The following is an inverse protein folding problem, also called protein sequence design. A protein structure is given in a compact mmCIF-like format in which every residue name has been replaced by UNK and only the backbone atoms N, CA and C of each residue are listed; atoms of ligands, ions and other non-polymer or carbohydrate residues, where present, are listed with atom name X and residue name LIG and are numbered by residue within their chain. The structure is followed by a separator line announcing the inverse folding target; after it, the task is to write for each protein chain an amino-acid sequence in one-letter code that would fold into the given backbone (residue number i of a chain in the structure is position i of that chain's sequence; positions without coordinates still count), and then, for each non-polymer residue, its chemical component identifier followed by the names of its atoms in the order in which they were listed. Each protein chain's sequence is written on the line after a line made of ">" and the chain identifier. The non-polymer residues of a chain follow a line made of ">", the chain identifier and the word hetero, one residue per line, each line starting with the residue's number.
data_IF_036378973830
#
_entry.id   IF_036378973830
#
_cell.length_a   1.000
_cell.length_b   1.000
_cell.length_c   1.000
_cell.angle_alpha   90.00
_cell.angle_beta   90.00
_cell.angle_gamma   90.00
#
_symmetry.space_group_name_H-M   'P 1'
#
loop_
_entity.id
_entity.type
_entity.pdbx_description
1 polymer ?
#
# COMPACT_ATOMS: atom_id res chain seq x y z
N UNK A 1 16.49 -33.93 -16.38
CA UNK A 1 16.60 -33.52 -17.09
C UNK A 1 16.19 -31.92 -16.55
N UNK A 2 17.29 -30.81 -16.81
CA UNK A 2 17.02 -29.13 -16.25
C UNK A 2 16.05 -29.06 -16.99
N UNK A 3 15.13 -27.86 -16.88
CA UNK A 3 14.60 -27.43 -18.11
C UNK A 3 15.59 -26.13 -18.00
N UNK A 4 16.34 -25.86 -19.01
CA UNK A 4 16.85 -24.53 -19.50
C UNK A 4 16.20 -23.24 -19.18
N UNK A 5 16.32 -22.63 -18.42
CA UNK A 5 15.27 -21.02 -17.77
C UNK A 5 15.45 -20.64 -19.38
N UNK A 6 14.57 -20.54 -20.03
CA UNK A 6 14.38 -19.45 -21.31
C UNK A 6 13.33 -18.36 -20.75
N UNK A 7 13.96 -17.31 -20.97
CA UNK A 7 13.64 -15.75 -21.24
C UNK A 7 14.15 -15.03 -19.59
N UNK A 8 14.57 -14.35 -19.54
CA UNK A 8 14.81 -13.37 -19.03
C UNK A 8 13.71 -12.50 -17.54
N UNK A 9 12.82 -13.38 -17.59
CA UNK A 9 11.65 -13.23 -17.02
C UNK A 9 11.68 -14.03 -15.56
N UNK A 10 12.13 -14.88 -15.49
CA UNK A 10 12.18 -15.93 -14.27
C UNK A 10 13.39 -15.62 -13.26
N UNK A 11 13.00 -15.49 -11.27
CA UNK A 11 13.91 -15.67 -10.48
C UNK A 11 13.59 -16.79 -9.88
N UNK A 12 14.84 -16.66 -8.76
CA UNK A 12 14.43 -17.60 -7.78
C UNK A 12 14.82 -16.38 -6.86
N UNK A 13 14.03 -17.30 -5.57
CA UNK A 13 14.18 -16.96 -4.29
C UNK A 13 14.41 -17.68 -3.24
N UNK A 14 15.05 -18.24 -2.47
CA UNK A 14 15.24 -18.90 -1.08
C UNK A 14 15.05 -17.97 0.26
N UNK A 15 14.03 -18.82 1.21
CA UNK A 15 13.83 -18.36 2.40
C UNK A 15 14.23 -19.29 3.61
N UNK A 16 14.79 -18.31 4.82
CA UNK A 16 14.40 -19.49 5.58
C UNK A 16 13.06 -19.87 6.11
N UNK A 17 13.36 -21.38 6.54
CA UNK A 17 12.10 -22.30 7.44
C UNK A 17 12.29 -21.25 8.96
N UNK A 18 11.02 -20.99 9.19
CA UNK A 18 10.25 -20.43 10.18
C UNK A 18 9.72 -21.63 11.49
N UNK A 19 10.10 -21.61 12.34
CA UNK A 19 9.31 -22.46 13.68
C UNK A 19 8.26 -21.14 13.82
N UNK A 20 7.30 -21.41 14.24
CA UNK A 20 6.37 -19.88 14.88
C UNK A 20 5.53 -21.34 15.93
N UNK A 21 5.47 -20.57 16.89
CA UNK A 21 4.77 -21.00 18.15
C UNK A 21 4.08 -19.66 19.16
N UNK A 22 3.00 -20.37 19.58
CA UNK A 22 2.06 -19.45 20.74
C UNK A 22 2.37 -19.49 22.08
N UNK A 23 3.05 -18.25 22.31
CA UNK A 23 2.98 -17.84 23.81
C UNK A 23 2.07 -17.34 24.43
N UNK A 24 1.56 -17.83 25.55
CA UNK A 24 0.66 -17.36 26.49
C UNK A 24 1.44 -16.61 28.45
N UNK A 25 1.22 -15.55 27.98
CA UNK A 25 1.80 -14.33 28.82
C UNK A 25 0.90 -13.87 29.92
N UNK A 26 0.87 -13.78 30.75
CA UNK A 26 0.01 -12.96 31.83
C UNK A 26 0.56 -11.33 31.86
N UNK A 27 -0.48 -10.76 31.46
CA UNK A 27 -0.38 -9.22 32.07
C UNK A 27 -0.03 -8.94 33.41
N UNK A 28 1.01 -8.14 33.79
CA UNK A 28 1.25 -7.91 35.15
C UNK A 28 0.75 -6.95 35.73
N UNK A 29 -0.49 -6.21 35.21
CA UNK A 29 -1.42 -5.17 36.02
C UNK A 29 -2.53 -5.68 36.15
N UNK A 30 -2.86 -6.47 34.88
CA UNK A 30 -4.27 -6.87 35.22
C UNK A 30 -4.57 -8.18 35.31
N UNK A 31 -3.43 -9.49 35.66
CA UNK A 31 -3.42 -10.40 35.72
C UNK A 31 -4.18 -11.41 34.49
N UNK A 32 -4.48 -10.85 33.39
CA UNK A 32 -5.14 -11.49 32.03
C UNK A 32 -4.14 -12.45 31.41
N UNK A 33 -4.71 -13.31 30.95
CA UNK A 33 -3.78 -13.92 29.87
C UNK A 33 -3.95 -13.63 28.53
N UNK A 34 -2.71 -13.45 27.79
CA UNK A 34 -3.05 -12.83 26.06
C UNK A 34 -1.73 -14.08 25.56
N UNK A 35 -2.54 -14.43 24.24
CA UNK A 35 -1.75 -15.31 23.50
C UNK A 35 -0.88 -14.01 22.84
N UNK A 36 -0.01 -14.43 22.28
CA UNK A 36 1.17 -13.55 21.35
C UNK A 36 2.05 -14.99 20.35
N UNK A 37 2.45 -14.43 18.99
CA UNK A 37 2.86 -15.60 18.19
C UNK A 37 4.63 -15.23 18.31
N UNK A 38 5.40 -16.31 18.62
CA UNK A 38 7.07 -16.36 18.31
C UNK A 38 7.41 -17.03 17.41
N UNK A 39 8.48 -16.46 16.83
CA UNK A 39 9.10 -16.86 15.57
C UNK A 39 10.36 -17.19 15.92
N UNK A 40 11.20 -18.07 15.31
CA UNK A 40 12.75 -18.22 15.15
C UNK A 40 13.06 -19.09 14.06
N UNK A 41 14.26 -18.33 13.30
CA UNK A 41 14.64 -19.02 12.36
C UNK A 41 15.46 -20.51 12.01
N UNK A 42 14.98 -21.07 11.39
CA UNK A 42 15.56 -22.39 11.62
C UNK A 42 16.76 -22.57 9.92
N UNK A 43 17.97 -22.37 10.15
CA UNK A 43 18.88 -22.51 8.94
C UNK A 43 19.59 -23.53 8.05
N UNK A 44 18.13 -24.97 8.82
CA UNK A 44 18.87 -26.47 8.41
C UNK A 44 18.51 -26.87 7.08
N UNK A 45 17.36 -25.97 6.21
CA UNK A 45 17.05 -25.99 4.50
C UNK A 45 16.93 -24.39 3.99
N UNK A 46 16.28 -24.69 2.56
CA UNK A 46 15.98 -23.26 2.37
C UNK A 46 14.47 -23.46 1.99
N UNK A 47 13.72 -22.54 1.89
CA UNK A 47 12.35 -22.95 0.97
C UNK A 47 12.68 -22.23 -0.22
N UNK A 48 12.93 -23.07 -1.19
CA UNK A 48 13.21 -22.76 -2.83
C UNK A 48 11.92 -22.09 -3.36
N UNK A 49 11.68 -21.07 -3.70
CA UNK A 49 11.08 -20.02 -4.55
C UNK A 49 11.21 -20.05 -6.00
N UNK A 50 10.38 -20.10 -6.85
CA UNK A 50 10.66 -19.44 -8.42
C UNK A 50 9.25 -18.98 -8.64
N UNK A 51 9.41 -17.51 -9.61
CA UNK A 51 8.68 -17.23 -10.20
C UNK A 51 8.62 -17.31 -11.71
N UNK A 52 7.91 -17.35 -12.05
CA UNK A 52 7.14 -17.89 -13.56
C UNK A 52 6.50 -16.81 -14.05
N UNK A 53 6.38 -16.25 -15.22
CA UNK A 53 5.41 -15.06 -15.82
C UNK A 53 3.95 -16.02 -16.22
N UNK A 54 2.61 -15.72 -15.78
CA UNK A 54 1.34 -15.61 -15.73
C UNK A 54 1.26 -16.69 -14.61
N UNK A 55 2.45 -17.29 -13.59
CA UNK A 55 2.23 -18.01 -12.54
C UNK A 55 2.59 -17.41 -11.41
N UNK A 56 3.37 -16.63 -11.47
CA UNK A 56 3.48 -15.49 -10.29
C UNK A 56 4.62 -16.22 -9.48
N UNK A 57 4.66 -15.72 -8.18
CA UNK A 57 5.97 -16.88 -7.25
C UNK A 57 4.98 -18.07 -6.41
N UNK A 58 5.89 -18.84 -6.43
CA UNK A 58 5.39 -19.95 -6.16
C UNK A 58 6.89 -20.82 -5.62
N UNK A 59 6.70 -21.83 -4.34
CA UNK A 59 7.71 -22.47 -4.05
C UNK A 59 7.75 -23.77 -5.10
N UNK A 60 8.82 -23.93 -5.36
CA UNK A 60 9.39 -25.18 -6.04
C UNK A 60 9.29 -26.39 -5.55
N UNK A 61 8.09 -27.07 -6.71
CA UNK A 61 8.40 -28.73 -6.33
C UNK A 61 7.28 -29.00 -5.17
N UNK A 62 6.37 -28.48 -4.94
CA UNK A 62 4.95 -28.38 -4.55
C UNK A 62 3.70 -28.11 -4.52
N UNK A 63 3.45 -29.40 -5.09
CA UNK A 63 2.25 -29.67 -6.15
C UNK A 63 1.02 -29.72 -5.13
N UNK A 64 0.99 -28.89 -3.81
CA UNK A 64 -0.16 -28.78 -3.27
C UNK A 64 -0.91 -27.58 -3.69
N UNK A 65 -2.18 -27.57 -3.49
CA UNK A 65 -3.50 -27.25 -3.89
C UNK A 65 -3.60 -25.30 -3.61
N UNK A 66 -2.73 -24.64 -2.97
CA UNK A 66 -2.39 -23.49 -2.87
C UNK A 66 -1.32 -23.34 -3.26
N UNK A 67 -0.33 -22.18 -3.87
CA UNK A 67 0.81 -22.06 -3.90
C UNK A 67 1.42 -20.70 -4.61
N UNK A 68 0.77 -19.80 -3.34
CA UNK A 68 0.62 -18.27 -4.32
C UNK A 68 1.04 -17.41 -3.53
N UNK A 69 2.38 -17.29 -2.81
CA UNK A 69 2.57 -16.14 -1.62
C UNK A 69 2.24 -15.18 -1.92
N UNK A 70 1.98 -14.32 -2.30
CA UNK A 70 1.18 -12.70 -2.77
C UNK A 70 0.09 -12.72 -2.20
N UNK A 71 -0.68 -13.78 -2.85
CA UNK A 71 -2.22 -14.05 -2.90
C UNK A 71 -2.62 -14.35 -1.91
N UNK A 72 -1.69 -15.42 -0.85
CA UNK A 72 -2.28 -15.92 0.59
C UNK A 72 -2.08 -14.95 1.31
N UNK A 73 -0.66 -14.20 1.76
CA UNK A 73 -0.36 -13.09 2.63
C UNK A 73 -0.87 -11.88 2.38
N UNK A 74 -2.23 -11.55 1.17
CA UNK A 74 -2.70 -10.42 1.68
C UNK A 74 -4.35 -10.97 1.57
N UNK A 75 -4.06 -11.68 2.01
CA UNK A 75 -5.88 -13.00 1.82
C UNK A 75 -5.81 -13.12 3.40
N UNK A 76 -4.53 -12.68 4.55
CA UNK A 76 -4.54 -13.31 5.65
C UNK A 76 -5.27 -12.68 6.68
N UNK A 77 -6.18 -13.08 7.27
CA UNK A 77 -6.96 -12.47 8.77
C UNK A 77 -5.45 -12.67 9.76
N UNK A 78 -5.23 -11.22 10.18
CA UNK A 78 -4.47 -10.94 11.15
C UNK A 78 -4.51 -11.14 12.56
N UNK A 79 -5.80 -11.33 13.11
CA UNK A 79 -6.44 -11.87 14.28
C UNK A 79 -6.67 -13.29 14.15
N UNK A 80 -6.15 -14.04 13.36
CA UNK A 80 -6.19 -15.37 13.09
C UNK A 80 -4.92 -15.92 13.35
N UNK A 81 -4.36 -16.02 14.65
CA UNK A 81 -2.83 -16.59 14.72
C UNK A 81 -2.39 -18.44 13.89
N UNK A 82 -3.59 -18.97 13.90
CA UNK A 82 -3.54 -20.15 13.23
C UNK A 82 -3.50 -20.31 11.82
N UNK A 83 -4.11 -18.58 11.01
CA UNK A 83 -3.38 -18.78 9.60
C UNK A 83 -2.46 -17.72 9.16
N UNK A 84 -2.12 -17.04 10.10
CA UNK A 84 -0.75 -16.50 10.50
C UNK A 84 0.62 -17.75 10.65
N UNK A 85 0.29 -18.30 11.74
CA UNK A 85 1.13 -19.28 12.22
C UNK A 85 1.76 -20.32 10.25
N UNK A 86 0.30 -20.66 10.05
CA UNK A 86 0.10 -21.60 8.59
C UNK A 86 1.20 -20.91 7.62
N UNK A 87 0.94 -19.52 7.84
CA UNK A 87 1.69 -18.74 6.38
C UNK A 87 2.86 -18.60 6.73
N UNK A 88 3.40 -18.57 7.74
CA UNK A 88 4.96 -18.78 8.36
C UNK A 88 5.62 -19.73 8.09
N UNK A 89 4.67 -21.09 8.52
CA UNK A 89 5.76 -22.46 8.54
C UNK A 89 5.69 -22.36 7.31
N UNK A 90 4.87 -22.30 6.48
CA UNK A 90 4.86 -22.72 5.20
C UNK A 90 6.44 -21.88 4.06
N UNK A 91 5.82 -20.45 4.25
CA UNK A 91 6.65 -20.07 3.18
C UNK A 91 8.26 -18.63 4.04
N UNK A 92 8.07 -18.98 5.36
CA UNK A 92 9.28 -18.26 5.79
C UNK A 92 8.83 -17.21 6.12
N UNK A 93 9.51 -15.95 7.30
CA UNK A 93 8.80 -14.49 7.44
C UNK A 93 8.90 -13.92 6.35
N UNK A 94 8.51 -12.66 6.52
CA UNK A 94 8.13 -11.85 5.52
C UNK A 94 9.61 -10.95 5.61
N UNK A 95 10.85 -10.82 6.20
CA UNK A 95 11.84 -10.52 5.88
C UNK A 95 12.71 -11.75 7.30
N UNK A 96 14.06 -11.17 6.96
CA UNK A 96 15.01 -12.27 7.90
C UNK A 96 14.77 -12.20 9.57
N UNK A 97 14.73 -13.01 10.19
CA UNK A 97 14.52 -13.08 11.72
C UNK A 97 15.96 -14.05 12.30
N UNK A 98 15.78 -13.29 13.43
CA UNK A 98 17.10 -14.36 14.33
C UNK A 98 17.22 -16.00 14.07
N UNK A 99 17.67 -16.41 14.04
CA UNK A 99 17.99 -17.73 14.67
C UNK A 99 18.44 -18.51 15.48
N UNK A 100 18.56 -17.44 16.86
CA UNK A 100 19.08 -17.97 17.79
C UNK A 100 18.54 -17.76 18.78
N UNK A 101 17.04 -16.85 18.95
CA UNK A 101 16.30 -16.75 20.02
C UNK A 101 15.06 -16.51 19.47
N UNK A 102 13.37 -17.15 19.78
CA UNK A 102 12.31 -16.57 19.25
C UNK A 102 12.32 -15.10 20.06
N UNK A 103 11.19 -14.45 19.08
CA UNK A 103 10.95 -13.19 18.73
C UNK A 103 9.62 -12.83 18.71
N UNK A 104 9.30 -11.71 19.41
CA UNK A 104 7.78 -11.98 19.24
C UNK A 104 7.46 -11.53 17.98
N UNK A 105 6.85 -12.07 16.85
CA UNK A 105 5.72 -11.41 15.90
C UNK A 105 5.06 -9.90 16.31
N UNK A 106 5.64 -9.21 15.48
CA UNK A 106 4.98 -7.67 15.83
C UNK A 106 3.72 -7.66 14.37
N UNK A 107 2.56 -8.05 14.77
CA UNK A 107 1.15 -7.86 13.90
C UNK A 107 0.70 -6.66 13.74
N UNK A 108 0.93 -5.55 14.08
CA UNK A 108 0.42 -4.30 13.82
C UNK A 108 1.14 -3.92 12.56
N UNK A 109 2.82 -4.33 12.74
CA UNK A 109 4.21 -4.36 11.22
C UNK A 109 3.63 -5.34 10.19
N UNK A 110 3.14 -6.51 10.86
CA UNK A 110 2.83 -7.37 9.52
C UNK A 110 1.40 -6.66 9.12
N UNK A 111 0.29 -5.86 9.60
CA UNK A 111 -0.86 -5.35 9.26
C UNK A 111 -0.69 -4.01 8.25
N UNK A 112 0.17 -3.35 8.43
CA UNK A 112 0.75 -2.52 7.74
C UNK A 112 1.56 -2.88 7.05
N UNK A 113 2.21 -3.82 6.55
CA UNK A 113 2.81 -4.13 5.56
C UNK A 113 1.99 -5.27 4.52
N UNK A 114 1.08 -5.65 4.67
CA UNK A 114 -0.38 -6.05 3.97
C UNK A 114 -1.00 -5.29 3.36
N UNK A 115 -1.19 -4.46 4.15
CA UNK A 115 -2.23 -2.98 3.82
C UNK A 115 -1.44 -2.33 2.77
N UNK A 116 -0.24 -1.82 3.09
CA UNK A 116 0.66 -1.34 1.86
C UNK A 116 0.78 -2.00 0.62
N UNK A 117 0.91 -3.34 0.59
CA UNK A 117 0.96 -3.87 -0.29
C UNK A 117 -0.58 -4.22 -1.28
N UNK A 118 -1.68 -3.99 -0.58
CA UNK A 118 -2.81 -4.04 -0.83
C UNK A 118 -2.95 -2.91 -2.01
N UNK A 119 -2.71 -1.57 -1.14
CA UNK A 119 -2.89 -0.07 -1.85
C UNK A 119 -2.03 -0.31 -2.96
N UNK A 120 -0.72 -0.77 -2.99
CA UNK A 120 -0.17 -0.86 -4.28
C UNK A 120 -0.85 -1.44 -4.93
N UNK A 121 -1.57 -2.55 -5.27
CA UNK A 121 -2.17 -3.58 -6.14
C UNK A 121 -3.37 -2.66 -6.54
N UNK A 122 -4.00 -1.98 -5.87
CA UNK A 122 -5.24 -0.61 -6.07
C UNK A 122 -4.41 0.25 -7.58
N UNK A 123 -3.50 0.75 -7.08
CA UNK A 123 -2.78 1.58 -7.68
C UNK A 123 -2.52 1.28 -9.19
N UNK A 124 -1.92 -0.40 -9.03
CA UNK A 124 -1.30 -0.99 -10.11
C UNK A 124 -2.71 -1.53 -11.21
N UNK A 125 -3.79 -1.97 -10.66
CA UNK A 125 -4.88 -2.18 -11.06
C UNK A 125 -5.54 -1.36 -11.81
N UNK A 126 -5.35 0.31 -11.06
CA UNK A 126 -5.96 1.25 -11.55
C UNK A 126 -5.62 2.02 -13.02
N UNK A 127 -4.51 1.35 -12.89
CA UNK A 127 -3.59 1.88 -14.74
C UNK A 127 -4.51 1.45 -15.69
N UNK A 128 -5.10 0.14 -15.44
CA UNK A 128 -5.83 0.13 -16.58
C UNK A 128 -6.95 0.60 -16.80
N UNK A 129 -7.41 1.56 -17.61
CA UNK A 129 -8.52 2.28 -17.92
C UNK A 129 -9.98 1.48 -18.10
N UNK A 130 -9.89 0.28 -17.89
CA UNK A 130 -11.31 -0.52 -18.57
C UNK A 130 -11.79 -1.35 -16.97
N UNK A 131 -10.91 -0.85 -15.93
CA UNK A 131 -10.98 -1.63 -14.21
C UNK A 131 -10.67 -0.05 -13.25
N UNK A 132 -10.82 0.60 -14.05
CA UNK A 132 -10.75 2.08 -13.48
C UNK A 132 -11.46 2.31 -12.20
N UNK A 133 -11.44 1.98 -10.66
CA UNK A 133 -11.75 2.21 -9.25
C UNK A 133 -12.09 3.57 -8.55
N UNK A 134 -12.17 4.54 -9.31
CA UNK A 134 -11.95 6.11 -8.75
C UNK A 134 -11.74 5.55 -7.17
N UNK A 135 -12.69 5.70 -6.24
CA UNK A 135 -12.66 5.65 -5.10
C UNK A 135 -11.32 4.33 -4.43
N UNK A 136 -11.37 3.21 -5.04
CA UNK A 136 -10.01 2.49 -4.34
C UNK A 136 -8.89 3.04 -4.63
N UNK A 137 -9.30 3.49 -5.90
CA UNK A 137 -7.60 4.93 -6.27
C UNK A 137 -6.99 5.73 -5.26
N UNK A 138 -8.37 6.46 -5.00
CA UNK A 138 -8.38 7.73 -4.17
C UNK A 138 -7.42 7.47 -2.78
N UNK A 139 -8.59 6.47 -2.00
CA UNK A 139 -8.22 5.74 -0.79
C UNK A 139 -6.96 5.28 -0.65
N UNK A 140 -6.71 4.37 -1.84
CA UNK A 140 -4.87 3.77 -1.55
C UNK A 140 -4.04 4.97 -1.99
N UNK A 141 -4.05 5.96 -2.67
CA UNK A 141 -3.51 6.81 -2.94
C UNK A 141 -2.83 7.77 -1.54
N UNK A 142 -3.74 7.98 -0.93
CA UNK A 142 -4.25 9.31 0.32
C UNK A 142 -3.54 7.92 1.38
N UNK A 143 -4.06 6.52 1.41
CA UNK A 143 -3.12 6.05 2.54
C UNK A 143 -1.57 5.81 2.22
N UNK A 144 -1.38 5.36 1.16
CA UNK A 144 0.37 5.58 1.24
C UNK A 144 1.14 6.78 0.96
N UNK A 145 0.30 8.09 0.91
CA UNK A 145 0.94 9.46 1.04
C UNK A 145 1.05 9.84 2.60
N UNK A 146 -0.13 9.66 3.48
CA UNK A 146 -0.22 10.38 4.63
C UNK A 146 -0.21 9.50 5.92
N UNK A 147 -0.05 7.87 5.61
CA UNK A 147 0.13 6.92 6.70
C UNK A 147 1.54 7.04 7.76
N UNK A 148 1.17 6.94 8.52
CA UNK A 148 2.31 7.21 9.52
C UNK A 148 2.42 6.15 10.50
N UNK A 149 3.74 5.53 10.20
CA UNK A 149 4.23 4.13 10.64
C UNK A 149 5.52 4.65 12.13
N UNK A 150 5.43 6.31 12.36
CA UNK A 150 5.92 5.97 13.72
C UNK A 150 5.61 5.29 14.64
N UNK A 151 4.19 5.19 14.56
CA UNK A 151 3.14 5.11 16.29
C UNK A 151 3.35 3.36 16.33
N UNK A 152 4.59 2.43 15.56
CA UNK A 152 5.30 1.20 15.45
C UNK A 152 5.95 1.27 16.62
N UNK A 153 6.19 0.27 17.61
CA UNK A 153 7.35 0.26 18.60
C UNK A 153 8.78 0.27 18.38
N UNK A 154 8.66 -0.65 17.07
CA UNK A 154 9.85 -0.67 16.50
C UNK A 154 9.90 0.23 15.35
N UNK A 155 9.64 1.52 15.21
CA UNK A 155 10.57 2.35 14.09
C UNK A 155 11.84 2.21 13.35
N UNK A 156 12.64 1.15 13.58
CA UNK A 156 14.00 0.63 13.16
C UNK A 156 13.44 -0.31 11.99
N UNK A 157 12.46 -0.62 11.62
CA UNK A 157 11.93 -1.70 10.72
C UNK A 157 12.18 -1.38 9.37
N UNK A 158 13.37 -1.95 8.58
CA UNK A 158 13.81 -1.39 7.62
C UNK A 158 12.97 -1.55 5.81
N UNK A 159 12.09 -1.93 6.61
CA UNK A 159 10.80 -3.01 5.37
C UNK A 159 9.76 -1.90 5.43
N UNK A 160 9.14 -1.13 6.10
CA UNK A 160 8.38 0.18 6.20
C UNK A 160 8.75 1.33 6.28
N UNK A 161 8.60 2.41 5.38
CA UNK A 161 9.17 3.76 5.35
C UNK A 161 9.11 4.60 7.33
N UNK A 162 10.54 4.62 6.92
CA UNK A 162 10.11 5.45 8.49
C UNK A 162 10.52 6.73 8.00
N UNK A 163 10.90 7.63 7.42
CA UNK A 163 10.60 8.92 7.13
C UNK A 163 10.66 9.48 5.81
N UNK A 164 9.71 10.35 5.62
CA UNK A 164 9.64 10.71 3.95
C UNK A 164 9.38 12.22 4.18
N UNK A 165 10.18 12.56 2.99
CA UNK A 165 10.58 14.55 2.61
C UNK A 165 8.80 15.10 3.32
N UNK A 166 8.11 14.18 2.26
CA UNK A 166 6.26 14.59 2.38
C UNK A 166 5.99 14.67 4.29
N UNK A 167 6.51 13.67 4.65
CA UNK A 167 5.61 13.26 6.11
C UNK A 167 6.46 14.19 7.11
N UNK A 168 7.95 14.84 7.05
CA UNK A 168 8.63 15.61 7.44
C UNK A 168 7.99 17.05 7.25
N UNK A 169 7.74 17.61 6.51
CA UNK A 169 6.79 18.58 5.70
C UNK A 169 5.86 18.81 6.13
N UNK A 170 4.76 17.85 6.50
CA UNK A 170 3.20 17.55 6.88
C UNK A 170 3.62 17.85 8.25
N UNK A 171 4.56 17.13 9.33
CA UNK A 171 4.62 17.03 10.72
C UNK A 171 5.21 18.30 11.01
N UNK A 172 6.04 19.60 10.29
CA UNK A 172 6.70 20.53 10.65
C UNK A 172 5.70 21.68 10.93
N UNK A 173 6.06 22.65 12.40
CA UNK A 173 5.39 23.52 12.46
C UNK A 173 4.87 24.20 11.63
N UNK A 174 4.12 24.80 11.39
CA UNK A 174 3.46 25.82 10.78
C UNK A 174 4.11 27.39 10.10
N UNK A 175 5.04 27.49 9.43
CA UNK A 175 5.06 29.07 9.23
C UNK A 175 4.30 30.26 8.87
N UNK A 176 4.45 31.27 8.77
CA UNK A 176 3.57 32.40 9.03
C UNK A 176 3.23 33.08 7.42
N UNK A 177 2.07 32.84 7.31
CA UNK A 177 1.85 33.44 5.62
C UNK A 177 2.17 35.05 5.73
N UNK A 178 2.75 35.76 4.83
CA UNK A 178 3.47 37.33 4.86
C UNK A 178 3.11 37.62 3.61
N UNK A 179 2.71 39.07 4.01
CA UNK A 179 2.75 40.09 2.34
C UNK A 179 3.93 39.71 1.52
N UNK A 180 5.00 39.51 2.08
CA UNK A 180 6.52 38.98 1.37
C UNK A 180 6.06 37.78 0.58
N UNK A 181 5.28 36.76 0.65
CA UNK A 181 4.98 36.15 -0.29
C UNK A 181 4.78 36.30 -1.90
N UNK A 182 5.44 35.46 -2.80
CA UNK A 182 5.45 35.74 -3.67
C UNK A 182 3.94 35.75 -4.38
N UNK A 183 3.04 35.10 -3.80
CA UNK A 183 1.25 34.70 -3.96
C UNK A 183 0.64 35.41 -3.48
N UNK A 184 1.34 37.42 -2.61
CA UNK A 184 0.78 37.66 -1.76
C UNK A 184 0.51 38.78 -2.66
N UNK A 185 -0.99 39.20 -2.85
CA UNK A 185 -1.11 40.68 -3.33
C UNK A 185 -1.77 41.36 -2.56
N UNK A 186 -1.74 43.11 -2.48
CA UNK A 186 -2.44 43.97 -1.61
C UNK A 186 -3.64 44.55 -2.12
N UNK A 187 -4.64 44.00 -1.84
CA UNK A 187 -6.01 44.87 -2.42
C UNK A 187 -6.54 45.58 -1.81
N UNK A 188 -6.87 47.08 -1.69
CA UNK A 188 -7.96 48.00 -1.36
C UNK A 188 -9.44 47.73 -1.69
N UNK A 189 -9.82 47.32 -0.81
CA UNK A 189 -11.53 46.68 -0.84
C UNK A 189 -12.25 47.52 0.10
N UNK A 190 -13.11 48.56 -0.33
CA UNK A 190 -13.95 49.38 0.71
C UNK A 190 -13.45 50.36 1.43
N UNK A 191 -11.75 50.72 0.99
CA UNK A 191 -11.21 51.52 1.99
C UNK A 191 -10.60 50.74 2.72
N UNK A 192 -10.47 49.83 2.98
CA UNK A 192 -9.57 48.74 4.07
C UNK A 192 -8.46 47.80 2.73
N UNK A 193 -7.06 48.11 3.13
CA UNK A 193 -5.97 46.91 2.80
C UNK A 193 -6.46 45.60 3.20
N UNK A 194 -6.45 44.67 2.10
CA UNK A 194 -6.62 43.18 2.57
C UNK A 194 -5.45 42.68 1.90
N UNK A 195 -4.42 41.79 2.30
CA UNK A 195 -3.56 40.66 2.22
C UNK A 195 -4.44 39.39 1.19
N UNK A 196 -4.24 39.29 0.40
CA UNK A 196 -5.36 38.04 -0.86
C UNK A 196 -3.84 37.31 -1.17
N UNK A 197 -3.70 36.18 -1.23
CA UNK A 197 -3.03 34.96 -1.43
C UNK A 197 -3.84 34.21 -2.82
N UNK A 198 -2.81 34.41 -3.72
CA UNK A 198 -3.26 33.63 -5.11
C UNK A 198 -2.63 32.74 -5.86
N UNK A 199 -2.70 31.46 -5.94
CA UNK A 199 -1.80 30.75 -6.47
C UNK A 199 -2.86 29.65 -7.55
N UNK A 200 -1.96 29.30 -8.46
CA UNK A 200 -2.80 28.05 -9.56
C UNK A 200 -2.58 26.82 -9.17
N UNK A 201 -4.09 26.25 -8.78
CA UNK A 201 -3.49 24.89 -8.22
C UNK A 201 -3.83 23.62 -9.91
N UNK A 202 -2.27 22.93 -9.76
CA UNK A 202 -2.61 22.03 -11.01
C UNK A 202 -3.47 20.69 -10.77
N UNK A 203 -4.06 20.77 -9.79
CA UNK A 203 -4.82 19.18 -9.89
C UNK A 203 -6.03 19.67 -9.40
N UNK A 204 -6.42 21.02 -8.97
CA UNK A 204 -7.66 21.69 -9.35
C UNK A 204 -8.05 22.33 -10.87
N UNK A 205 -7.25 22.94 -11.76
CA UNK A 205 -7.11 23.53 -12.98
C UNK A 205 -7.71 25.03 -12.76
N UNK A 206 -7.04 25.54 -11.36
CA UNK A 206 -7.61 26.58 -11.07
C UNK A 206 -7.16 27.47 -10.72
N UNK A 207 -7.04 28.75 -10.42
CA UNK A 207 -6.54 29.66 -9.39
C UNK A 207 -7.47 29.76 -8.41
N UNK A 208 -6.95 29.43 -6.56
CA UNK A 208 -7.55 29.71 -5.66
C UNK A 208 -6.68 31.02 -4.57
N UNK A 209 -7.97 31.65 -4.54
CA UNK A 209 -7.61 33.35 -3.92
C UNK A 209 -8.04 32.88 -2.68
N UNK A 210 -7.10 33.48 -1.35
CA UNK A 210 -7.57 33.29 -0.17
C UNK A 210 -7.26 34.40 0.74
N UNK A 211 -7.68 35.86 1.11
CA UNK A 211 -7.72 36.77 1.89
C UNK A 211 -6.39 36.09 3.13
N UNK A 212 -6.06 36.97 4.13
CA UNK A 212 -5.53 36.53 5.33
C UNK A 212 -6.64 36.64 6.59
N UNK A 213 -7.54 36.98 6.82
CA UNK A 213 -8.33 36.55 7.15
C UNK A 213 -9.06 35.30 7.62
N UNK A 214 -9.59 34.84 6.22
CA UNK A 214 -9.78 33.35 6.17
C UNK A 214 -8.43 32.35 6.27
N UNK A 215 -6.99 32.45 6.03
CA UNK A 215 -6.24 31.96 6.52
C UNK A 215 -5.73 31.96 7.92
N UNK A 216 -5.91 32.89 9.38
CA UNK A 216 -5.89 32.86 10.63
C UNK A 216 -7.04 31.85 10.93
N UNK A 217 -8.19 31.98 10.32
CA UNK A 217 -9.38 31.23 10.68
C UNK A 217 -9.21 30.21 10.93
N UNK A 218 -8.67 29.61 9.60
CA UNK A 218 -7.98 27.99 8.88
C UNK A 218 -7.29 27.85 10.18
N UNK A 219 -6.01 28.25 10.23
CA UNK A 219 -5.19 27.77 10.96
C UNK A 219 -5.28 28.04 12.76
N UNK A 220 -6.44 28.61 12.83
CA UNK A 220 -6.56 29.20 14.50
C UNK A 220 -7.80 27.88 14.91
N UNK A 221 -8.33 27.18 13.59
CA UNK A 221 -9.65 26.00 14.15
C UNK A 221 -8.96 25.10 14.81
N UNK A 222 -9.78 24.92 16.03
CA UNK A 222 -9.25 23.70 16.80
C UNK A 222 -9.46 22.32 16.11
N UNK A 223 -11.05 22.30 15.14
CA UNK A 223 -11.22 20.90 14.31
C UNK A 223 -10.51 20.78 13.29
N UNK A 224 -10.17 21.24 12.83
CA UNK A 224 -8.99 20.95 11.60
C UNK A 224 -7.80 20.56 12.18
N UNK A 225 -7.75 19.32 11.40
CA UNK A 225 -6.31 18.28 11.75
C UNK A 225 -4.76 19.25 11.36
N UNK A 226 -3.91 18.88 12.19
CA UNK A 226 -2.44 19.93 11.65
C UNK A 226 -2.03 19.87 10.39
N UNK A 227 -1.80 18.70 10.09
CA UNK A 227 -1.54 18.31 8.25
C UNK A 227 -2.29 18.94 7.80
N UNK A 228 -3.83 19.18 7.60
CA UNK A 228 -4.67 19.92 6.57
C UNK A 228 -4.13 21.75 6.76
N UNK A 229 -4.10 22.06 8.04
CA UNK A 229 -3.60 23.56 8.26
C UNK A 229 -2.07 23.23 7.68
N UNK A 230 -1.29 22.32 8.10
CA UNK A 230 0.41 22.29 7.28
C UNK A 230 0.25 22.01 5.70
N UNK A 231 -0.70 21.40 4.87
CA UNK A 231 -0.74 21.54 3.75
C UNK A 231 -1.07 22.61 2.68
N UNK A 232 -2.42 23.61 3.61
CA UNK A 232 -2.71 24.60 3.22
C UNK A 232 -1.63 25.73 3.13
N UNK A 233 -1.00 25.92 4.29
CA UNK A 233 0.32 26.54 4.51
C UNK A 233 1.29 26.64 3.51
N UNK A 234 1.77 25.10 2.97
CA UNK A 234 2.78 25.03 1.87
C UNK A 234 2.76 25.34 0.91
N UNK A 235 1.13 25.10 0.63
CA UNK A 235 0.68 25.06 -1.02
C UNK A 235 0.75 26.66 -1.44
N UNK A 236 0.46 27.48 -0.75
CA UNK A 236 0.91 29.11 -0.40
C UNK A 236 2.49 29.74 -0.35
N UNK A 237 3.15 28.71 -0.11
CA UNK A 237 4.31 28.75 0.40
C UNK A 237 5.95 28.16 -0.63
N UNK A 238 4.78 27.50 -1.52
CA UNK A 238 5.46 26.59 -2.18
C UNK A 238 6.91 27.47 -2.61
N UNK A 239 6.93 28.68 -3.38
CA UNK A 239 7.54 29.40 -4.60
C UNK A 239 9.23 29.66 -3.46
N UNK A 240 8.97 29.68 -2.18
CA UNK A 240 10.26 29.59 -1.68
C UNK A 240 10.65 28.39 -0.72
N UNK A 241 10.04 26.98 -1.38
CA UNK A 241 10.82 25.92 -0.70
C UNK A 241 11.72 25.45 -2.04
N UNK A 242 12.80 24.95 -2.25
CA UNK A 242 13.55 24.05 -2.50
C UNK A 242 12.95 22.97 -2.76
N UNK A 243 12.14 22.46 -3.28
CA UNK A 243 11.85 21.20 -2.86
C UNK A 243 11.88 20.41 -4.47
N UNK A 244 11.84 19.26 -4.62
CA UNK A 244 11.72 18.57 -5.97
C UNK A 244 10.37 18.58 -6.34
N UNK A 245 9.80 18.52 -7.65
CA UNK A 245 9.03 18.47 -8.69
C UNK A 245 7.99 17.81 -7.99
N UNK A 246 8.21 16.45 -7.48
CA UNK A 246 7.42 15.32 -7.27
C UNK A 246 6.99 15.87 -5.81
N UNK A 247 7.60 16.56 -5.06
CA UNK A 247 7.20 16.75 -3.86
C UNK A 247 5.67 18.15 -4.02
N UNK A 248 6.33 18.84 -4.85
CA UNK A 248 5.22 19.94 -5.44
C UNK A 248 4.00 19.27 -6.07
N UNK A 249 4.31 18.47 -6.70
CA UNK A 249 2.89 17.83 -7.23
C UNK A 249 2.31 17.16 -5.91
N UNK A 250 2.51 16.17 -5.08
CA UNK A 250 2.11 15.68 -4.02
C UNK A 250 1.36 16.76 -3.17
N UNK A 251 2.22 17.91 -2.43
CA UNK A 251 1.79 19.26 -2.34
C UNK A 251 0.14 19.62 -2.69
N UNK A 252 0.20 19.77 -3.53
CA UNK A 252 -0.99 20.40 -4.72
C UNK A 252 -1.71 19.24 -4.93
N UNK A 253 -1.78 18.30 -4.98
CA UNK A 253 -2.81 17.38 -4.91
C UNK A 253 -3.19 16.80 -3.49
N UNK A 254 -2.63 16.89 -2.44
CA UNK A 254 -2.96 16.73 -1.20
C UNK A 254 -3.95 18.01 -0.73
N UNK A 255 -3.36 19.82 -1.48
CA UNK A 255 -4.43 20.91 -0.91
C UNK A 255 -5.79 20.16 -1.69
N UNK A 256 -5.49 20.01 -3.21
CA UNK A 256 -6.75 19.64 -3.98
C UNK A 256 -7.98 18.44 -2.93
N UNK A 257 -7.36 17.57 -2.30
CA UNK A 257 -8.16 16.66 -1.11
C UNK A 257 -8.60 17.30 -0.40
N UNK A 258 -7.73 18.64 0.26
CA UNK A 258 -8.79 18.84 1.76
C UNK A 258 -9.89 19.90 0.84
N UNK A 259 -9.68 20.85 -0.08
CA UNK A 259 -10.58 21.72 -0.86
C UNK A 259 -11.70 20.68 -1.25
N UNK A 260 -11.28 19.67 -2.03
CA UNK A 260 -12.69 18.57 -1.95
C UNK A 260 -13.52 17.95 -1.14
N UNK A 261 -12.71 17.57 -0.32
CA UNK A 261 -13.21 16.68 0.50
C UNK A 261 -13.58 17.21 2.28
N UNK A 262 -13.29 18.38 2.22
CA UNK A 262 -13.54 19.11 3.37
C UNK A 262 -11.94 18.71 4.69
N UNK A 263 -11.47 19.38 5.52
CA UNK A 263 -10.66 18.87 6.51
C UNK A 263 -10.71 17.40 6.79
N UNK A 264 -9.71 16.34 7.27
CA UNK A 264 -10.52 14.96 7.94
C UNK A 264 -9.08 14.24 8.21
N UNK A 265 -8.83 13.52 9.53
CA UNK A 265 -8.30 13.10 9.92
C UNK A 265 -7.85 11.94 8.94
N UNK A 266 -6.29 11.66 8.88
CA UNK A 266 -5.44 11.32 8.51
C UNK A 266 -5.40 9.52 9.19
N UNK A 267 -5.56 9.72 10.33
CA UNK A 267 -5.68 7.90 10.72
C UNK A 267 -6.88 7.24 10.18
N UNK A 268 -7.89 7.72 9.98
CA UNK A 268 -8.93 7.24 9.31
C UNK A 268 -9.27 7.00 7.90
N UNK A 269 -7.87 7.30 6.73
CA UNK A 269 -7.94 6.94 5.78
C UNK A 269 -7.21 5.24 5.82
N UNK A 270 -8.17 4.69 5.00
CA UNK A 270 -8.01 3.44 4.71
C UNK A 270 -8.03 3.17 3.17
N UNK A 271 -7.53 1.75 3.04
CA UNK A 271 -7.30 1.61 1.63
C UNK A 271 -8.81 1.54 0.73
N UNK A 272 -9.61 1.43 1.14
CA UNK A 272 -11.53 1.63 0.44
C UNK A 272 -12.68 2.32 1.75
N UNK A 273 -13.53 2.89 1.22
CA UNK A 273 -14.60 3.19 1.60
C UNK A 273 -14.09 4.61 2.73
N UNK A 274 -13.08 5.04 2.63
CA UNK A 274 -12.83 6.05 3.74
C UNK A 274 -13.49 7.87 3.59
N UNK A 275 -14.44 7.57 2.77
CA UNK A 275 -15.28 8.67 2.80
C UNK A 275 -16.27 8.26 2.36
N UNK A 276 -17.58 9.40 2.17
CA UNK A 276 -18.75 9.31 1.65
C UNK A 276 -18.96 9.26 0.20
N UNK A 277 -20.17 8.57 0.06
CA UNK A 277 -21.11 8.94 -1.46
C UNK A 277 -20.44 10.27 -2.07
N UNK A 278 -21.34 11.58 -1.49
CA UNK A 278 -20.63 12.88 -2.13
C UNK A 278 -19.53 13.23 -2.13
N UNK A 279 -19.19 12.80 -1.20
CA UNK A 279 -17.18 12.80 -1.14
C UNK A 279 -16.90 12.11 -2.59
N UNK A 280 -16.69 11.08 -3.04
CA UNK A 280 -16.51 10.54 -4.25
C UNK A 280 -16.99 11.07 -5.43
N UNK A 281 -18.32 11.68 -5.66
CA UNK A 281 -19.05 11.93 -6.33
C UNK A 281 -18.56 13.70 -6.80
N UNK A 282 -18.06 14.63 -5.82
CA UNK A 282 -17.16 15.82 -6.13
C UNK A 282 -16.00 15.62 -6.54
N UNK A 283 -14.84 14.38 -6.34
CA UNK A 283 -13.76 13.98 -6.75
C UNK A 283 -14.17 13.58 -8.41
N UNK A 284 -15.05 12.74 -8.60
CA UNK A 284 -15.28 12.12 -10.03
C UNK A 284 -15.65 13.10 -11.00
N UNK A 285 -15.99 14.54 -10.48
CA UNK A 285 -17.06 15.30 -11.11
C UNK A 285 -15.61 16.42 -11.78
N UNK A 286 -14.95 16.52 -10.72
CA UNK A 286 -13.99 17.28 -10.91
C UNK A 286 -12.71 16.47 -12.05
N UNK A 287 -12.91 16.65 -13.57
CA UNK A 287 -12.11 16.13 -14.26
C UNK A 287 -10.67 15.83 -14.34
N UNK A 288 -9.84 17.18 -14.26
CA UNK A 288 -8.62 17.46 -13.82
C UNK A 288 -8.21 17.15 -12.95
N UNK A 289 -8.76 17.33 -11.87
CA UNK A 289 -8.32 16.13 -10.48
C UNK A 289 -8.75 14.64 -10.30
N UNK A 290 -9.07 13.92 -11.32
CA UNK A 290 -8.89 12.77 -11.41
C UNK A 290 -8.08 12.01 -12.49
N UNK A 291 -7.89 13.10 -13.31
CA UNK A 291 -6.54 12.84 -14.41
C UNK A 291 -4.98 12.94 -13.34
N UNK A 292 -5.01 14.03 -12.55
CA UNK A 292 -4.16 14.58 -11.39
C UNK A 292 -3.55 12.96 -10.45
N UNK A 293 -4.83 12.32 -10.22
CA UNK A 293 -5.08 11.38 -9.18
C UNK A 293 -3.89 10.34 -10.05
N UNK A 294 -4.38 10.09 -11.24
CA UNK A 294 -3.72 9.47 -11.88
C UNK A 294 -2.28 9.46 -11.87
N UNK A 295 -1.87 10.84 -12.43
CA UNK A 295 -0.22 11.19 -12.18
C UNK A 295 0.19 10.77 -11.19
N UNK A 296 -0.20 11.28 -9.81
CA UNK A 296 0.33 10.84 -8.82
C UNK A 296 0.38 9.62 -8.21
N UNK A 297 -0.99 8.36 -8.60
CA UNK A 297 -0.66 7.22 -8.74
C UNK A 297 0.51 6.74 -9.20
N UNK A 298 0.94 7.10 -10.44
CA UNK A 298 1.83 6.34 -11.03
C UNK A 298 3.36 6.85 -10.64
N UNK A 299 3.63 8.06 -10.22
CA UNK A 299 4.51 8.56 -9.08
C UNK A 299 4.70 7.69 -7.72
N UNK A 300 3.79 7.34 -6.80
CA UNK A 300 3.72 6.39 -5.81
C UNK A 300 3.76 4.63 -6.45
N UNK A 301 3.20 4.35 -7.39
CA UNK A 301 4.11 3.22 -7.97
C UNK A 301 6.10 3.19 -8.20
N UNK A 302 6.53 4.09 -8.62
CA UNK A 302 7.96 3.96 -9.05
C UNK A 302 8.47 4.08 -7.68
N UNK A 303 8.30 4.96 -7.03
CA UNK A 303 8.90 5.37 -5.35
C UNK A 303 8.42 4.01 -4.57
N UNK A 304 7.70 3.00 -4.28
CA UNK A 304 7.01 2.08 -3.95
C UNK A 304 8.11 1.04 -4.47
N UNK A 305 8.32 0.50 -6.07
CA UNK A 305 9.28 -0.21 -6.45
C UNK A 305 10.11 0.11 -6.14
N UNK A 306 11.05 1.27 -6.20
CA UNK A 306 12.34 1.81 -5.74
C UNK A 306 12.23 1.66 -4.37
N UNK A 307 11.67 2.12 -3.50
CA UNK A 307 12.06 1.51 -2.04
C UNK A 307 12.23 -0.15 -1.89
N UNK A 308 10.74 -0.80 -2.47
CA UNK A 308 11.03 -2.26 -1.73
C UNK A 308 11.93 -3.35 -2.50
N UNK A 309 12.64 -2.69 -3.79
CA UNK A 309 13.40 -2.98 -4.50
C UNK A 309 15.08 -2.41 -4.52
N UNK A 310 15.25 -1.80 -3.69
CA UNK A 310 16.31 -1.24 -3.64
C UNK A 310 17.45 -2.04 -3.10
N UNK A 311 16.82 -2.92 -2.51
CA UNK A 311 18.28 -3.99 -1.97
C UNK A 311 18.47 -5.48 -2.31
N UNK A 312 17.67 -5.19 -3.93
CA UNK A 312 17.39 -6.70 -4.61
C UNK A 312 18.92 -6.00 -5.98
N UNK A 313 19.33 -6.96 -6.12
CA UNK A 313 20.95 -6.68 -7.00
C UNK A 313 21.34 -7.81 -7.42
N UNK A 314 21.34 -7.85 -9.26
CA UNK A 314 22.03 -8.65 -10.36
C UNK A 314 23.15 -9.36 -9.61
N UNK A 315 23.19 -10.47 -10.15
CA UNK A 315 24.21 -11.47 -9.64
C UNK A 315 24.74 -11.95 -10.73
N UNK A 316 25.31 -13.33 -10.74
CA UNK A 316 25.99 -14.10 -11.89
C UNK A 316 25.98 -15.36 -11.28
N UNK A 317 25.46 -16.78 -11.72
CA UNK A 317 25.31 -17.47 -11.17
C UNK A 317 26.67 -18.64 -11.81
N UNK A 318 27.64 -18.95 -11.54
CA UNK A 318 29.27 -19.19 -11.97
C UNK A 318 28.67 -20.85 -12.05
N UNK A 319 27.79 -21.41 -11.49
CA UNK A 319 27.81 -23.07 -11.84
C UNK A 319 26.95 -23.42 -12.76
N UNK A 320 25.56 -22.20 -12.95
CA UNK A 320 24.77 -22.47 -13.88
C UNK A 320 25.48 -21.42 -15.54
N UNK A 321 26.41 -20.64 -15.26
CA UNK A 321 26.50 -19.74 -16.31
C UNK A 321 25.66 -18.98 -16.63
N UNK A 322 24.62 -18.11 -15.73
CA UNK A 322 23.96 -17.31 -16.04
C UNK A 322 23.34 -16.11 -15.14
N UNK A 323 22.46 -15.28 -15.48
CA UNK A 323 22.22 -14.31 -15.06
C UNK A 323 21.09 -14.45 -13.57
N UNK A 324 21.53 -13.84 -12.45
CA UNK A 324 20.70 -14.37 -11.08
C UNK A 324 20.56 -13.40 -10.04
N UNK A 325 19.70 -13.49 -9.72
CA UNK A 325 19.35 -12.33 -8.62
C UNK A 325 19.42 -12.44 -7.19
N UNK A 326 19.86 -11.55 -6.14
CA UNK A 326 20.07 -11.48 -5.27
C UNK A 326 18.57 -11.06 -4.12
N UNK A 327 17.45 -11.73 -3.89
CA UNK A 327 16.39 -10.97 -3.65
C UNK A 327 16.44 -11.27 -1.88
N UNK A 328 16.53 -10.50 -1.10
CA UNK A 328 16.59 -10.47 0.16
C UNK A 328 15.56 -10.81 1.38
N UNK A 329 14.67 -10.47 1.09
CA UNK A 329 13.67 -11.05 2.05
C UNK A 329 12.25 -11.38 0.79
N UNK A 330 11.79 -12.35 1.27
CA UNK A 330 10.21 -12.51 0.98
C UNK A 330 9.59 -11.65 0.49
N UNK A 331 9.35 -10.13 1.48
CA UNK A 331 8.39 -9.03 0.99
C UNK A 331 8.99 -8.29 -0.33
N UNK A 332 10.59 -8.47 -0.89
CA UNK A 332 11.18 -7.48 -1.64
C UNK A 332 10.72 -8.88 -2.81
N UNK A 333 10.67 -10.12 -2.64
CA UNK A 333 9.99 -11.13 -3.55
C UNK A 333 8.99 -11.04 -3.72
N UNK A 334 8.10 -10.63 -2.82
CA UNK A 334 6.40 -10.54 -3.42
C UNK A 334 6.73 -8.92 -4.15
N UNK A 335 6.92 -8.05 -3.93
CA UNK A 335 7.21 -6.50 -4.58
C UNK A 335 8.03 -6.94 -6.20
N UNK A 336 9.23 -7.75 -6.19
CA UNK A 336 9.55 -7.93 -7.37
C UNK A 336 8.95 -9.22 -8.49
N UNK A 337 8.28 -10.30 -7.59
CA UNK A 337 6.76 -10.94 -8.50
C UNK A 337 5.76 -9.75 -9.30
N UNK A 338 5.57 -9.11 -8.49
CA UNK A 338 4.76 -7.39 -9.58
C UNK A 338 5.48 -6.74 -10.22
N UNK A 339 6.84 -6.31 -9.86
CA UNK A 339 7.78 -6.04 -11.35
C UNK A 339 7.62 -6.38 -12.67
N UNK A 340 8.32 -7.87 -12.34
CA UNK A 340 8.03 -8.39 -13.40
C UNK A 340 6.67 -8.56 -14.78
N UNK A 341 5.58 -7.88 -13.81
CA UNK A 341 4.69 -7.78 -14.87
C UNK A 341 4.51 -6.88 -15.64
N UNK A 342 3.81 -6.99 -17.13
CA UNK A 342 3.71 -6.02 -17.69
C UNK A 342 2.30 -5.72 -17.61
N UNK A 343 1.86 -4.32 -16.54
CA UNK A 343 0.94 -4.11 -15.56
C UNK A 343 -0.33 -3.44 -16.97
N UNK A 344 0.00 -3.13 -18.03
CA UNK A 344 -0.87 -3.17 -18.96
C UNK A 344 -1.84 -4.51 -19.29
N UNK A 345 -1.56 -5.37 -19.37
CA UNK A 345 -2.37 -6.87 -19.63
C UNK A 345 -2.29 -7.99 -18.35
N UNK A 346 -2.02 -7.64 -16.95
CA UNK A 346 -2.20 -8.65 -16.20
C UNK A 346 -2.69 -7.40 -15.00
N UNK A 347 -3.75 -7.63 -14.23
CA UNK A 347 -4.48 -7.34 -13.04
C UNK A 347 -4.99 -8.26 -12.29
N UNK A 348 -4.69 -7.87 -10.90
CA UNK A 348 -5.07 -8.77 -9.42
C UNK A 348 -6.37 -8.82 -9.26
N UNK A 349 -7.10 -9.88 -9.12
CA UNK A 349 -8.49 -9.80 -8.38
C UNK A 349 -8.09 -10.82 -7.31
N UNK A 350 -9.56 -10.48 -6.20
CA UNK A 350 -9.83 -11.06 -4.83
C UNK A 350 -10.76 -12.25 -5.58
N UNK A 351 -10.54 -13.46 -4.90
CA UNK A 351 -11.10 -15.06 -5.43
C UNK A 351 -12.63 -15.15 -4.68
N UNK A 352 -13.32 -14.95 -5.85
CA UNK A 352 -14.94 -15.05 -5.55
C UNK A 352 -14.96 -16.15 -4.74
N UNK A 353 -14.90 -17.00 -4.34
CA UNK A 353 -14.79 -17.79 -3.18
C UNK A 353 -14.68 -17.20 -1.76
N UNK A 354 -15.54 -17.23 -0.84
CA UNK A 354 -15.80 -16.26 0.51
C UNK A 354 -14.79 -17.07 1.68
N UNK A 355 -14.54 -18.22 1.43
CA UNK A 355 -13.25 -18.75 1.79
C UNK A 355 -12.11 -18.79 1.28
N UNK A 356 -11.48 -18.26 0.25
CA UNK A 356 -10.18 -18.27 -0.44
C UNK A 356 -9.91 -17.11 -0.18
N UNK A 357 -10.46 -16.19 -0.59
CA UNK A 357 -10.18 -14.27 -0.48
C UNK A 357 -8.60 -13.92 -0.88
N UNK A 358 -8.22 -15.23 -1.77
CA UNK A 358 -6.97 -14.81 -2.34
C UNK A 358 -6.47 -14.16 -3.14
N UNK A 359 -5.58 -13.18 -3.73
CA UNK A 359 -5.50 -12.08 -4.28
C UNK A 359 -4.52 -13.26 -5.43
N UNK A 360 -5.25 -12.97 -7.29
CA UNK A 360 -4.70 -14.08 -8.33
C UNK A 360 -4.54 -13.30 -9.36
N UNK A 361 -3.76 -13.50 -10.17
CA UNK A 361 -3.49 -12.59 -11.23
C UNK A 361 -4.38 -13.49 -12.57
N UNK A 362 -4.95 -12.51 -13.14
CA UNK A 362 -5.99 -12.53 -14.55
C UNK A 362 -5.00 -11.46 -15.69
N UNK A 363 -5.25 -12.05 -17.03
CA UNK A 363 -5.22 -10.76 -18.32
C UNK A 363 -6.27 -10.23 -18.03
N UNK A 364 -6.03 -9.37 -18.19
CA UNK A 364 -6.97 -7.73 -18.32
C UNK A 364 -7.95 -7.97 -19.31
N UNK A 365 -7.63 -8.39 -20.15
CA UNK A 365 -9.01 -8.70 -21.18
C UNK A 365 -9.87 -10.16 -20.90
N UNK A 366 -9.51 -11.11 -19.78
CA UNK A 366 -10.56 -12.17 -19.59
C UNK A 366 -11.09 -11.91 -17.91
N UNK A 367 -12.61 -11.28 -18.83
CA UNK A 367 -13.03 -10.80 -17.59
C UNK A 367 -14.50 -12.04 -16.97
N UNK A 368 -14.25 -13.07 -17.76
CA UNK A 368 -14.77 -14.64 -16.91
C UNK A 368 -13.85 -15.12 -15.86
N UNK A 369 -12.72 -15.09 -15.53
CA UNK A 369 -11.97 -15.90 -14.60
C UNK A 369 -12.07 -15.13 -12.85
N UNK A 370 -12.80 -15.88 -12.25
CA UNK A 370 -13.47 -15.53 -11.13
C UNK A 370 -12.57 -15.93 -9.70
N UNK A 371 -12.24 -16.97 -10.28
CA UNK A 371 -11.83 -18.70 -9.20
C UNK A 371 -10.09 -18.40 -9.15
N UNK A 372 -9.44 -17.72 -8.12
CA UNK A 372 -8.11 -18.28 -8.42
C UNK A 372 -7.01 -19.59 -8.71
N UNK A 373 -8.25 -20.90 -8.79
CA UNK A 373 -8.30 -22.02 -9.42
C UNK A 373 -9.11 -23.14 -9.46
N UNK A 374 -9.19 -23.78 -10.63
CA UNK A 374 -10.70 -24.48 -10.72
C UNK A 374 -10.91 -25.49 -9.35
N UNK A 375 -10.21 -25.94 -8.72
CA UNK A 375 -9.98 -26.52 -6.90
C UNK A 375 -11.44 -25.16 -6.25
N UNK A 376 -11.10 -23.90 -6.95
CA UNK A 376 -11.09 -23.05 -5.72
C UNK A 376 -13.22 -22.88 -6.46
N UNK A 377 -13.04 -22.71 -7.56
CA UNK A 377 -14.52 -22.79 -8.64
C UNK A 377 -15.52 -24.23 -8.33
N UNK A 378 -14.84 -25.28 -8.08
CA UNK A 378 -15.55 -26.51 -7.68
C UNK A 378 -16.22 -26.59 -6.50
N UNK A 379 -15.21 -26.19 -5.31
CA UNK A 379 -15.24 -26.16 -3.89
C UNK A 379 -16.66 -25.58 -3.59
N UNK A 380 -16.81 -24.32 -4.84
CA UNK A 380 -17.76 -23.25 -4.08
C UNK A 380 -19.52 -23.83 -4.83
N UNK A 381 -19.04 -24.43 -6.19
CA UNK A 381 -20.12 -24.93 -6.60
C UNK A 381 -20.53 -26.02 -5.70
N UNK A 382 -19.51 -26.91 -5.19
CA UNK A 382 -20.17 -28.79 -4.49
C UNK A 382 -21.26 -27.11 -3.32
N UNK A 383 -20.73 -26.52 -2.55
CA UNK A 383 -21.17 -25.44 -1.45
C UNK A 383 -22.42 -25.54 -1.80
N UNK A 384 -22.76 -24.56 -2.57
CA UNK A 384 -23.99 -23.91 -3.32
C UNK A 384 -25.20 -25.36 -3.66
N UNK A 385 -24.67 -26.51 -4.45
CA UNK A 385 -25.35 -27.49 -4.01
C UNK A 385 -25.91 -28.16 -2.99
N UNK A 386 -25.17 -28.13 -2.39
CA UNK A 386 -24.92 -28.59 -0.72
C UNK A 386 -26.18 -27.80 -0.38
N UNK A 387 -26.19 -26.54 -0.21
CA UNK A 387 -27.10 -25.40 0.42
C UNK A 387 -29.01 -25.43 -0.20
N UNK A 388 -28.39 -25.93 -1.72
CA UNK A 388 -29.82 -25.69 -2.33
C UNK A 388 -30.47 -27.32 -1.71
N UNK A 389 -29.92 -28.45 -1.84
CA UNK A 389 -30.68 -29.63 -1.56
C UNK A 389 -31.05 -29.27 0.18
N UNK A 390 -30.38 -28.84 1.05
CA UNK A 390 -30.91 -28.81 2.25
C UNK A 390 -32.34 -27.57 2.35
N UNK A 391 -32.55 -26.46 1.33
CA UNK A 391 -33.03 -25.88 1.27
C UNK A 391 -35.08 -26.19 0.49
N UNK A 392 -34.38 -27.19 -0.03
CA UNK A 392 -35.24 -28.14 -1.01
C UNK A 392 -35.58 -29.71 0.12
N UNK A 393 -35.49 -29.25 1.03
CA UNK A 393 -35.44 -30.92 2.32
C UNK A 393 -36.32 -30.47 3.16
N UNK A 394 -36.07 -29.07 3.56
CA UNK A 394 -37.02 -28.14 4.66
C UNK A 394 -38.08 -27.36 4.05
#
# INVERSE_FOLDING_TARGET
>A
MSKEKSFLGEFTFANEPVSAENESLVDEFTGSKYNRLVVKSNSSHHIKMGYSPGEGLKIINLNRRKNNPLGEFLSLELENFIEIKAFIEKYGFIYPISNEKYCPVNLDELFFIQERLKAFIHLINSQNKSHLKLNELLDSTLYLLLKDYSVIPSTQSEYLPSKSVLQELLNSPNTELTKDHQCATSVTIEGQTQIIFSRFSQSLNENIETDMELVQQILQDENTPHWCKRIFNLFYSLDFLDLPDEIHKKIDFLFGCVYLLNPFRAELVGIKNSFTHDSYEAIKSNEYFSEYLLEISKMLISEEFERALDKVRFTYNTKTMAPDWKVPSLLSALYFSIYYKNSKNIIYRTCVNNHCRQYFEVSSTNSTKRHCSDNCRDSKNARIMRQRKKQENN
#
